data_IF_876199215473
#
_entry.id   IF_876199215473
#
_cell.length_a   1.000
_cell.length_b   1.000
_cell.length_c   1.000
_cell.angle_alpha   90.00
_cell.angle_beta   90.00
_cell.angle_gamma   90.00
#
_symmetry.space_group_name_H-M   'P 1'
#
loop_
_entity.id
_entity.type
_entity.pdbx_description
1 polymer ?
#
# COMPACT_ATOMS: atom_id res chain seq x y z
N UNK A 1 -11.15 7.04 -9.01
CA UNK A 1 -10.77 6.85 -7.87
C UNK A 1 -12.09 6.58 -6.75
N UNK A 2 -12.31 5.68 -5.89
CA UNK A 2 -13.56 5.63 -5.02
C UNK A 2 -12.67 5.75 -3.78
N UNK A 3 -13.55 6.21 -2.73
CA UNK A 3 -12.98 6.73 -1.75
C UNK A 3 -13.18 5.59 -0.75
N UNK A 4 -14.48 4.70 -1.33
CA UNK A 4 -14.64 3.68 -0.27
C UNK A 4 -13.66 1.83 -0.39
N UNK A 5 -12.47 2.27 -1.59
CA UNK A 5 -11.53 1.47 -1.56
C UNK A 5 -10.67 1.71 -0.18
N UNK A 6 -10.25 3.10 -0.30
CA UNK A 6 -9.36 3.72 0.82
C UNK A 6 -9.90 3.36 1.80
N UNK A 7 -11.14 3.73 2.31
CA UNK A 7 -12.15 3.87 3.25
C UNK A 7 -11.49 2.31 4.60
N UNK A 8 -11.63 1.17 3.24
CA UNK A 8 -11.22 -0.50 3.83
C UNK A 8 -9.81 -0.73 4.10
N UNK A 9 -8.87 0.32 3.46
CA UNK A 9 -7.81 0.36 3.25
C UNK A 9 -7.28 0.30 5.03
N UNK A 10 -8.10 1.95 5.31
CA UNK A 10 -7.60 2.29 6.74
C UNK A 10 -8.37 1.16 7.64
N UNK A 11 -9.32 0.74 7.62
CA UNK A 11 -9.70 -0.28 8.34
C UNK A 11 -8.89 -1.43 8.51
N UNK A 12 -8.32 -1.95 7.45
CA UNK A 12 -7.23 -2.87 7.95
C UNK A 12 -6.16 -2.08 8.19
N UNK A 13 -5.47 -0.90 8.30
CA UNK A 13 -4.68 -0.22 9.02
C UNK A 13 -4.88 -0.07 10.29
N UNK A 14 -6.33 0.11 10.46
CA UNK A 14 -6.50 0.04 12.12
C UNK A 14 -5.89 -1.28 12.86
N UNK A 15 -6.74 -2.36 12.09
CA UNK A 15 -6.19 -3.80 12.45
C UNK A 15 -4.57 -4.21 12.92
N UNK A 16 -3.70 -3.30 11.83
CA UNK A 16 -2.33 -3.58 11.98
C UNK A 16 -2.10 -2.54 13.53
N UNK A 17 -2.87 -1.50 13.44
CA UNK A 17 -2.83 -0.72 14.50
C UNK A 17 -2.98 -1.61 15.95
N UNK A 18 -4.18 -2.27 16.17
CA UNK A 18 -4.77 -2.99 17.22
C UNK A 18 -3.56 -4.46 17.37
N UNK A 19 -2.85 -4.54 16.15
CA UNK A 19 -2.09 -5.68 16.59
C UNK A 19 -0.04 -4.96 17.23
N UNK A 20 -0.19 -3.51 17.00
CA UNK A 20 0.88 -3.04 17.76
C UNK A 20 2.00 -2.87 16.42
N UNK A 21 1.65 -2.75 15.08
CA UNK A 21 2.20 -2.88 13.87
C UNK A 21 2.21 -1.39 13.81
N UNK A 22 2.60 -0.58 12.57
CA UNK A 22 2.62 0.50 12.19
C UNK A 22 1.64 0.46 11.58
N UNK A 23 0.42 1.31 11.70
CA UNK A 23 -1.02 0.85 10.84
C UNK A 23 -0.60 1.75 9.41
N UNK A 24 -0.41 0.72 8.55
CA UNK A 24 -0.99 0.66 7.03
C UNK A 24 -1.99 -0.49 6.66
N UNK A 25 -2.56 -0.34 5.99
CA UNK A 25 -3.24 -1.02 5.14
C UNK A 25 -3.81 -1.06 3.62
N UNK A 26 -3.89 -1.92 2.78
CA UNK A 26 -3.75 -1.71 1.67
C UNK A 26 -4.72 -3.12 1.50
N UNK A 27 -5.22 -2.25 -0.12
CA UNK A 27 -6.55 -3.21 -0.84
C UNK A 27 -6.18 -3.56 -2.78
N UNK A 28 -6.38 -4.60 -3.19
CA UNK A 28 -6.11 -4.35 -4.39
C UNK A 28 -7.51 -4.99 -5.11
N UNK A 29 -7.86 -3.83 -5.85
CA UNK A 29 -9.24 -3.88 -6.81
C UNK A 29 -9.10 -4.29 -8.19
N UNK A 30 -9.44 -5.56 -8.60
CA UNK A 30 -10.16 -5.39 -10.09
C UNK A 30 -11.37 -5.35 -10.52
N UNK A 31 -11.60 -4.83 -11.75
CA UNK A 31 -12.84 -5.04 -12.16
C UNK A 31 -14.23 -3.97 -11.16
N UNK A 32 -14.06 -3.46 -9.73
CA UNK A 32 -14.48 -2.67 -9.61
C UNK A 32 -14.70 -3.75 -8.20
N UNK A 33 -13.97 -4.71 -8.14
CA UNK A 33 -14.09 -5.08 -6.86
C UNK A 33 -13.07 -5.80 -6.17
N UNK A 34 -12.54 -5.86 -4.80
CA UNK A 34 -11.79 -5.83 -4.07
C UNK A 34 -11.05 -7.50 -4.25
N UNK A 35 -9.86 -7.61 -4.43
CA UNK A 35 -9.75 -9.00 -4.47
C UNK A 35 -9.12 -9.58 -4.00
N UNK A 36 -8.43 -8.73 -3.10
CA UNK A 36 -6.55 -9.24 -2.17
C UNK A 36 -6.97 -8.05 -0.83
N UNK A 37 -6.74 -8.02 0.03
CA UNK A 37 -6.59 -7.37 1.06
C UNK A 37 -5.12 -7.66 2.51
N UNK A 38 -4.35 -6.48 2.57
CA UNK A 38 -3.25 -6.73 3.05
C UNK A 38 -3.37 -5.50 4.47
N UNK A 39 -2.50 -5.89 5.59
CA UNK A 39 -2.31 -4.89 6.45
C UNK A 39 -0.41 -5.08 6.79
N UNK A 40 -0.16 -4.11 7.25
CA UNK A 40 1.62 -4.28 7.74
C UNK A 40 1.88 -5.48 9.08
N UNK A 41 2.18 -6.37 8.81
CA UNK A 41 2.67 -8.11 9.56
C UNK A 41 4.35 -8.13 10.06
N UNK A 42 4.81 -6.84 9.81
CA UNK A 42 6.44 -7.12 9.96
C UNK A 42 6.52 -7.35 11.36
N UNK A 43 6.26 -7.10 12.60
CA UNK A 43 6.50 -7.61 14.33
C UNK A 43 5.96 -8.87 14.30
N UNK A 44 4.85 -8.61 13.88
CA UNK A 44 3.93 -10.31 13.80
C UNK A 44 4.53 -11.74 13.29
N UNK A 45 4.89 -11.45 11.87
CA UNK A 45 5.76 -12.31 11.17
C UNK A 45 6.98 -12.65 11.56
N UNK A 46 7.94 -11.44 12.33
CA UNK A 46 9.57 -11.17 12.05
C UNK A 46 9.97 -11.30 10.99
N UNK A 47 9.53 -10.51 9.79
CA UNK A 47 9.43 -10.23 8.64
C UNK A 47 9.77 -9.28 8.07
N UNK A 48 10.95 -8.49 7.54
CA UNK A 48 11.03 -7.16 6.93
C UNK A 48 10.35 -6.89 6.13
N UNK A 49 9.99 -8.00 5.25
CA UNK A 49 9.22 -7.58 3.88
C UNK A 49 7.67 -7.50 3.66
N UNK A 50 6.84 -8.21 5.17
CA UNK A 50 5.89 -7.81 5.39
C UNK A 50 5.03 -6.84 5.73
N UNK A 51 5.32 -5.86 4.95
CA UNK A 51 4.46 -4.82 4.52
C UNK A 51 3.17 -4.95 3.83
N UNK A 52 2.02 -4.04 4.10
CA UNK A 52 0.68 -3.78 3.69
C UNK A 52 0.71 -4.37 1.92
N UNK A 53 1.55 -3.59 1.28
CA UNK A 53 1.74 -3.57 -0.20
C UNK A 53 1.74 -4.97 -0.60
N UNK A 54 3.05 -5.87 0.18
CA UNK A 54 3.62 -7.19 -0.45
C UNK A 54 2.40 -7.92 0.22
N UNK A 55 2.14 -8.41 1.33
CA UNK A 55 0.76 -8.69 1.87
C UNK A 55 -0.28 -9.02 0.80
N UNK A 56 -0.63 -8.08 0.57
CA UNK A 56 -1.84 -7.91 -0.57
C UNK A 56 -1.58 -8.13 -1.59
N UNK A 57 -0.37 -8.16 -2.40
CA UNK A 57 0.25 -8.61 -3.52
C UNK A 57 0.44 -9.73 -3.92
N UNK A 58 0.41 -10.48 -2.37
CA UNK A 58 0.98 -11.99 -2.47
C UNK A 58 -0.56 -12.70 -2.20
N UNK A 59 -1.72 -12.41 -1.82
CA UNK A 59 -3.03 -12.88 -1.77
C UNK A 59 -3.63 -12.83 -3.38
N UNK A 60 -3.19 -11.18 -3.62
CA UNK A 60 -3.84 -11.32 -4.94
C UNK A 60 -3.21 -12.19 -6.17
N UNK A 61 -1.93 -12.42 -6.21
CA UNK A 61 -1.27 -13.41 -6.83
C UNK A 61 -1.32 -14.75 -6.95
N UNK A 62 -2.23 -14.85 -5.36
CA UNK A 62 -2.98 -16.62 -5.12
C UNK A 62 -3.98 -16.38 -5.94
N UNK A 63 -4.99 -15.05 -5.83
CA UNK A 63 -6.23 -15.59 -6.03
C UNK A 63 -6.62 -15.66 -7.74
N UNK A 64 -5.64 -14.55 -8.11
CA UNK A 64 -5.66 -14.79 -9.71
C UNK A 64 -4.62 -16.06 -10.39
N UNK A 65 -3.46 -16.90 -9.69
CA UNK A 65 -3.04 -17.41 -10.11
C UNK A 65 -2.10 -16.92 -10.93
N UNK A 66 -1.97 -15.97 -11.21
CA UNK A 66 -0.84 -15.01 -11.94
C UNK A 66 0.04 -14.12 -10.76
N UNK A 67 0.99 -13.78 -11.78
CA UNK A 67 2.08 -13.22 -11.28
C UNK A 67 2.03 -11.42 -11.12
N UNK A 68 1.12 -11.50 -13.00
CA UNK A 68 0.86 -10.27 -13.63
C UNK A 68 -0.55 -9.43 -13.00
N UNK A 69 -0.69 -8.39 -12.67
CA UNK A 69 -1.88 -7.74 -12.10
C UNK A 69 -2.11 -6.34 -13.10
N UNK A 70 -1.94 -6.90 -14.14
CA UNK A 70 -1.92 -5.59 -15.46
C UNK A 70 -3.23 -4.89 -14.80
N UNK A 71 -4.16 -5.79 -14.85
CA UNK A 71 -5.66 -4.82 -14.96
C UNK A 71 -6.41 -4.67 -13.57
N UNK A 72 -5.02 -4.75 -12.58
CA UNK A 72 -5.53 -4.12 -10.91
C UNK A 72 -4.92 -2.78 -10.80
N UNK A 73 -5.46 -2.45 -9.53
CA UNK A 73 -5.29 -1.02 -8.76
C UNK A 73 -5.15 -1.58 -7.21
N UNK A 74 -4.12 -0.98 -7.07
CA UNK A 74 -3.86 -0.87 -5.64
C UNK A 74 -4.20 0.70 -4.82
N UNK A 75 -4.76 0.47 -3.59
CA UNK A 75 -4.91 1.49 -2.80
C UNK A 75 -3.96 0.88 -0.97
N UNK A 76 -3.54 1.89 -0.67
CA UNK A 76 -2.85 1.60 0.21
C UNK A 76 -2.62 3.25 1.11
N UNK A 77 -2.88 2.84 2.53
CA UNK A 77 -2.89 4.07 3.20
C UNK A 77 -1.99 4.91 3.33
N UNK A 78 -0.67 4.76 3.57
CA UNK A 78 0.90 5.36 2.91
C UNK A 78 1.58 5.20 1.74
N UNK A 79 2.35 6.33 1.23
CA UNK A 79 2.87 5.95 -0.06
C UNK A 79 3.97 4.69 0.13
N UNK A 80 3.76 4.35 -0.85
CA UNK A 80 5.25 2.92 -1.06
C UNK A 80 6.10 3.06 -0.73
N UNK A 81 7.13 2.28 -0.08
CA UNK A 81 8.66 2.72 0.09
C UNK A 81 8.86 1.89 -1.13
N UNK A 82 10.97 2.28 -0.93
CA UNK A 82 11.49 1.40 -2.01
C UNK A 82 10.94 0.05 -2.56
N UNK A 83 11.11 -0.81 -1.40
CA UNK A 83 11.25 -2.23 -1.68
C UNK A 83 9.14 -2.69 -2.36
N UNK A 84 8.83 -1.94 -1.71
CA UNK A 84 6.85 -1.50 -2.35
C UNK A 84 7.00 -1.14 -3.55
N UNK A 85 7.48 -0.49 -3.51
CA UNK A 85 7.26 0.20 -5.45
C UNK A 85 7.84 -0.42 -6.34
N UNK A 86 9.27 -1.27 -6.11
CA UNK A 86 9.39 -2.47 -6.90
C UNK A 86 9.03 -3.70 -7.19
N UNK A 87 7.88 -4.07 -6.39
CA UNK A 87 7.24 -4.96 -6.33
C UNK A 87 5.79 -4.61 -6.71
N UNK A 88 5.53 -3.54 -6.80
CA UNK A 88 4.30 -2.86 -7.95
C UNK A 88 4.32 -2.96 -9.22
N UNK A 89 6.25 -2.54 -9.45
CA UNK A 89 6.68 -2.51 -10.92
C UNK A 89 7.03 -3.86 -11.62
N UNK A 90 7.05 -4.58 -10.57
CA UNK A 90 7.47 -6.24 -11.08
C UNK A 90 6.51 -6.74 -10.71
N UNK A 91 5.01 -6.45 -10.47
CA UNK A 91 4.09 -7.07 -10.56
C UNK A 91 2.99 -6.78 -11.38
N UNK A 92 3.09 -5.24 -12.55
CA UNK A 92 2.94 -4.86 -13.47
C UNK A 92 0.87 -3.97 -12.93
N UNK A 93 1.05 -3.65 -11.41
CA UNK A 93 0.29 -2.96 -11.17
C UNK A 93 -0.45 -1.62 -11.86
N UNK A 94 -1.47 -1.26 -12.63
CA UNK A 94 -1.68 -0.82 -13.52
C UNK A 94 -1.99 0.48 -13.00
N UNK A 95 -2.99 0.72 -11.49
CA UNK A 95 -2.61 2.18 -10.77
C UNK A 95 -2.72 2.21 -9.36
N UNK A 96 -1.68 3.01 -8.85
CA UNK A 96 -1.44 3.34 -7.27
C UNK A 96 -2.40 4.38 -6.48
N UNK A 97 -3.04 4.16 -5.72
CA UNK A 97 -3.69 5.21 -5.27
C UNK A 97 -2.99 5.20 -3.42
N UNK A 98 -2.06 6.23 -3.24
CA UNK A 98 -2.33 6.19 -2.03
C UNK A 98 -2.47 7.61 -0.71
N UNK A 99 -3.02 7.41 0.43
CA UNK A 99 -3.33 8.12 1.54
C UNK A 99 -2.21 9.13 1.70
N UNK A 100 -1.58 8.70 3.07
CA UNK A 100 -0.51 10.05 3.54
C UNK A 100 0.73 9.69 2.23
N UNK A 101 1.74 10.94 2.65
CA UNK A 101 2.95 10.76 1.94
C UNK A 101 4.10 10.53 3.41
N UNK A 102 5.10 9.38 2.44
CA UNK A 102 6.17 9.44 3.62
C UNK A 102 7.43 9.77 3.09
N UNK A 103 7.40 11.16 4.12
CA UNK A 103 8.81 11.72 3.84
C UNK A 103 10.04 10.85 4.24
N UNK A 104 10.29 10.05 4.72
CA UNK A 104 11.46 9.56 5.42
C UNK A 104 11.81 8.59 4.13
N UNK A 105 10.44 7.58 3.91
CA UNK A 105 10.74 6.37 2.69
C UNK A 105 9.98 6.25 1.63
N UNK A 106 8.74 7.58 1.32
CA UNK A 106 8.01 7.43 0.02
C UNK A 106 9.27 7.56 -1.61
N UNK A 107 8.66 6.61 -2.13
CA UNK A 107 8.97 6.46 -3.03
C UNK A 107 8.65 6.55 -4.47
N UNK A 108 7.36 6.94 -4.36
CA UNK A 108 6.43 7.36 -5.43
C UNK A 108 6.55 8.98 -5.48
N UNK A 109 6.70 9.99 -4.71
CA UNK A 109 6.55 11.27 -4.86
C UNK A 109 7.71 11.74 -3.69
N UNK A 110 8.00 11.66 -2.42
CA UNK A 110 8.42 11.97 -1.30
C UNK A 110 9.80 12.35 -1.14
N UNK A 111 10.71 10.76 -1.00
CA UNK A 111 11.80 11.29 -1.25
C UNK A 111 12.52 10.48 -2.58
N UNK A 112 11.84 10.03 -3.20
CA UNK A 112 12.42 10.26 -4.99
C UNK A 112 10.82 9.80 -5.63
N UNK A 113 10.77 9.65 -7.05
CA UNK A 113 9.80 9.07 -7.69
C UNK A 113 10.66 7.91 -8.37
N UNK A 114 10.92 6.48 -7.98
CA UNK A 114 11.41 5.34 -8.50
C UNK A 114 10.64 5.28 -9.69
N UNK A 115 9.41 5.13 -10.19
CA UNK A 115 8.79 5.00 -11.22
C UNK A 115 9.23 6.26 -12.45
N UNK A 116 9.60 7.48 -12.04
CA UNK A 116 10.44 8.33 -13.23
C UNK A 116 11.25 7.92 -14.07
N UNK A 117 11.81 6.49 -13.49
CA UNK A 117 13.36 6.03 -14.00
C UNK A 117 12.59 4.88 -15.35
N UNK A 118 13.55 4.62 -16.13
CA UNK A 118 12.88 3.99 -17.52
C UNK A 118 12.92 2.56 -17.37
N UNK A 119 12.30 2.30 -16.24
CA UNK A 119 11.92 0.51 -15.71
C UNK A 119 10.82 0.34 -17.01
N UNK A 120 10.65 -1.26 -17.11
CA UNK A 120 9.65 -1.68 -18.59
C UNK A 120 8.15 -1.95 -17.82
N UNK A 121 7.82 -1.15 -16.56
CA UNK A 121 6.56 -0.67 -15.88
C UNK A 121 6.60 1.20 -15.84
N UNK A 122 5.37 0.82 -16.08
CA UNK A 122 5.02 2.47 -14.88
C UNK A 122 3.59 2.60 -14.94
N UNK A 123 3.61 2.49 -13.46
CA UNK A 123 1.88 2.58 -13.07
C UNK A 123 1.41 4.17 -13.22
N UNK A 124 0.07 4.32 -13.16
CA UNK A 124 -0.37 5.18 -13.05
C UNK A 124 -0.33 5.52 -11.31
N UNK A 125 -0.22 7.40 -10.80
CA UNK A 125 -0.02 6.98 -9.44
C UNK A 125 -1.03 8.30 -9.02
N UNK A 126 -1.86 8.25 -7.80
CA UNK A 126 -2.22 8.91 -7.23
C UNK A 126 -2.25 9.48 -5.67
N UNK A 127 -1.59 10.34 -5.51
CA UNK A 127 -0.99 10.46 -3.71
C UNK A 127 -2.50 11.26 -3.06
N UNK A 128 -2.60 11.18 -1.89
CA UNK A 128 -3.16 12.85 -1.19
C UNK A 128 -4.89 12.17 -0.79
N UNK A 129 -5.40 10.94 -1.48
CA UNK A 129 -6.81 10.43 -1.48
C UNK A 129 -6.69 9.99 0.55
N UNK A 130 -7.85 10.86 0.84
CA UNK A 130 -8.01 10.64 2.55
C UNK A 130 -7.03 10.72 3.19
N UNK A 131 -5.85 11.92 2.67
CA UNK A 131 -4.81 11.93 3.52
C UNK A 131 -4.67 12.44 4.86
N UNK A 132 -5.56 12.70 5.12
CA UNK A 132 -5.76 13.50 6.87
C UNK A 132 -5.94 12.40 7.39
N UNK A 133 -7.21 11.42 6.89
CA UNK A 133 -7.57 10.59 8.03
C UNK A 133 -6.34 9.63 8.13
N UNK A 134 -5.28 9.19 7.03
CA UNK A 134 -4.01 7.93 6.78
C UNK A 134 -3.13 8.88 7.69
N UNK A 135 -3.16 10.04 7.14
CA UNK A 135 -1.72 10.45 8.34
C UNK A 135 -2.27 10.65 9.65
N UNK A 136 -3.25 10.70 10.16
CA UNK A 136 -3.95 10.64 11.69
C UNK A 136 -3.52 9.50 12.01
N UNK A 137 -3.62 8.11 11.99
CA UNK A 137 -3.49 7.16 12.31
C UNK A 137 -2.03 6.78 12.77
N UNK A 138 -1.12 7.06 12.00
CA UNK A 138 0.09 7.32 11.68
C UNK A 138 0.80 7.80 13.10
N UNK A 139 0.21 9.48 13.02
CA UNK A 139 0.01 9.95 13.93
C UNK A 139 0.08 9.57 15.70
N UNK A 140 -1.06 9.39 15.72
CA UNK A 140 -1.45 8.72 17.00
C UNK A 140 -1.09 7.04 17.55
N UNK A 141 -0.45 6.18 16.37
CA UNK A 141 0.48 5.47 16.65
C UNK A 141 1.83 5.90 17.20
N UNK A 142 2.34 6.84 16.47
CA UNK A 142 4.02 7.15 17.31
C UNK A 142 3.98 7.91 18.22
N UNK A 143 2.81 8.67 18.68
CA UNK A 143 2.56 9.57 19.64
C UNK A 143 2.74 8.60 21.15
N UNK A 144 1.79 7.36 20.92
CA UNK A 144 1.34 6.16 21.80
C UNK A 144 3.49 5.68 21.83
N UNK A 145 4.46 5.55 21.19
CA UNK A 145 5.57 5.00 21.52
C UNK A 145 6.54 5.81 21.88
N UNK A 146 6.25 7.02 22.23
CA UNK A 146 7.05 8.28 23.46
C UNK A 146 6.75 8.21 24.60
#
# INVERSE_FOLDING_TARGET
MKKEFMSRALLLAKKAYEAGEVPVGAVIVKDGEIIAEGYNMREQKQNALSHAEIECINKACEVLKSWRLETCELYVTLEPCPMCTGAIINSRIKTVVFGAYDLKAGSMDSVINLCDYPYNHKPEIYGGIMEDECKEILEIFFQKLR
#
